data_IF_284057612921
#
_entry.id   IF_284057612921
#
_cell.length_a   1.000
_cell.length_b   1.000
_cell.length_c   1.000
_cell.angle_alpha   90.00
_cell.angle_beta   90.00
_cell.angle_gamma   90.00
#
_symmetry.space_group_name_H-M   'P 1'
#
loop_
_entity.id
_entity.type
_entity.pdbx_description
1 polymer ?
#
# COMPACT_ATOMS: atom_id res chain seq x y z
N UNK A 1 -16.31 -14.08 -9.40
CA UNK A 1 -16.37 -15.29 -8.13
C UNK A 1 -16.49 -16.65 -9.29
N UNK A 2 -17.28 -17.08 -10.01
CA UNK A 2 -17.44 -18.41 -10.89
C UNK A 2 -16.28 -18.86 -11.31
N UNK A 3 -15.51 -17.84 -11.77
CA UNK A 3 -14.00 -18.67 -12.05
C UNK A 3 -13.29 -18.94 -10.89
N UNK A 4 -13.04 -18.03 -9.98
CA UNK A 4 -12.66 -18.54 -8.45
C UNK A 4 -13.02 -19.51 -8.04
N UNK A 5 -13.94 -19.82 -8.09
CA UNK A 5 -14.72 -21.35 -7.59
C UNK A 5 -14.28 -22.54 -8.60
N UNK A 6 -14.13 -21.95 -9.70
CA UNK A 6 -13.24 -23.40 -10.30
C UNK A 6 -12.03 -23.72 -10.66
N UNK A 7 -11.71 -22.49 -10.23
CA UNK A 7 -10.30 -22.29 -9.97
C UNK A 7 -9.82 -23.44 -8.50
N UNK A 8 -10.65 -22.97 -7.61
CA UNK A 8 -10.69 -23.73 -6.60
C UNK A 8 -10.62 -24.95 -6.18
N UNK A 9 -12.15 -25.40 -7.35
CA UNK A 9 -12.27 -27.04 -7.53
C UNK A 9 -11.73 -27.67 -7.95
N UNK A 10 -10.63 -27.16 -9.16
CA UNK A 10 -9.75 -27.99 -10.04
C UNK A 10 -8.10 -28.07 -9.92
N UNK A 11 -8.14 -26.63 -9.43
CA UNK A 11 -6.26 -26.44 -9.07
C UNK A 11 -6.26 -26.27 -7.92
N UNK A 12 -6.72 -25.69 -7.06
CA UNK A 12 -5.91 -25.29 -5.60
C UNK A 12 -6.41 -25.54 -4.56
N UNK A 13 -7.16 -26.92 -4.68
CA UNK A 13 -7.57 -27.72 -3.50
C UNK A 13 -8.30 -26.68 -2.46
N UNK A 14 -9.33 -25.58 -2.59
CA UNK A 14 -9.61 -24.95 -1.74
C UNK A 14 -11.46 -24.86 -1.99
N UNK A 15 -12.21 -25.67 -2.72
CA UNK A 15 -13.10 -25.79 -2.75
C UNK A 15 -14.51 -25.29 -2.03
N UNK A 16 -14.26 -26.11 -0.82
CA UNK A 16 -15.15 -25.78 0.66
C UNK A 16 -14.54 -24.05 0.99
N UNK A 17 -13.68 -23.76 1.19
CA UNK A 17 -13.22 -22.33 1.77
C UNK A 17 -13.71 -21.56 0.27
N UNK A 18 -13.79 -21.29 -1.01
CA UNK A 18 -14.52 -20.65 -1.67
C UNK A 18 -15.99 -20.79 -2.19
N UNK A 19 -16.89 -22.00 -1.40
CA UNK A 19 -18.23 -22.08 -1.81
C UNK A 19 -18.66 -21.52 -0.69
N UNK A 20 -17.96 -20.89 0.60
CA UNK A 20 -17.95 -20.29 2.23
C UNK A 20 -18.40 -19.20 2.07
N UNK A 21 -16.68 -18.45 0.74
CA UNK A 21 -16.46 -17.45 0.69
C UNK A 21 -17.99 -16.99 -0.37
N UNK A 22 -18.46 -17.38 -1.11
CA UNK A 22 -18.83 -16.91 -2.25
C UNK A 22 -20.63 -17.20 -1.80
N UNK A 23 -20.57 -17.68 -0.97
CA UNK A 23 -21.57 -17.55 0.05
C UNK A 23 -22.34 -16.39 0.67
N UNK A 24 -21.17 -15.58 1.22
CA UNK A 24 -21.40 -14.97 2.02
C UNK A 24 -21.29 -13.07 1.62
N UNK A 25 -20.32 -13.50 0.63
CA UNK A 25 -20.34 -12.37 -0.68
C UNK A 25 -21.15 -12.19 -1.56
N UNK A 26 -21.64 -13.10 -1.87
CA UNK A 26 -23.08 -13.10 -2.36
C UNK A 26 -24.46 -11.78 -1.93
N UNK A 27 -23.91 -12.34 -0.67
CA UNK A 27 -25.27 -11.37 0.42
C UNK A 27 -24.38 -9.52 0.88
N UNK A 28 -23.32 -9.61 1.21
CA UNK A 28 -22.22 -8.89 1.75
C UNK A 28 -21.87 -7.73 0.35
N UNK A 29 -22.63 -6.46 0.73
CA UNK A 29 -22.42 -5.39 -0.71
C UNK A 29 -21.93 -4.38 0.16
N UNK A 30 -21.16 -4.73 1.39
CA UNK A 30 -20.67 -3.20 2.65
C UNK A 30 -19.86 -3.91 2.89
N UNK A 31 -18.33 -3.69 3.09
CA UNK A 31 -17.52 -3.67 4.42
C UNK A 31 -18.04 -3.41 5.67
N UNK A 32 -18.67 -2.31 5.65
CA UNK A 32 -19.43 -1.89 6.99
C UNK A 32 -19.86 -3.22 7.88
N UNK A 33 -20.18 -4.23 7.00
CA UNK A 33 -19.85 -5.18 8.44
C UNK A 33 -18.87 -5.44 9.04
N UNK A 34 -17.36 -5.21 8.50
CA UNK A 34 -16.34 -5.64 9.35
C UNK A 34 -15.76 -4.89 10.45
N UNK A 35 -16.44 -3.45 10.19
CA UNK A 35 -15.88 -2.59 11.67
C UNK A 35 -16.63 -3.43 13.04
N UNK A 36 -18.33 -4.36 12.90
CA UNK A 36 -18.80 -4.78 13.80
C UNK A 36 -18.51 -6.11 14.10
N UNK A 37 -17.53 -6.36 13.45
CA UNK A 37 -17.12 -7.93 13.92
C UNK A 37 -15.97 -7.94 15.47
N UNK A 38 -16.35 -8.54 16.11
CA UNK A 38 -15.33 -9.08 17.09
C UNK A 38 -13.42 -9.12 16.72
N UNK A 39 -12.58 -8.44 17.61
CA UNK A 39 -11.27 -8.47 16.99
C UNK A 39 -11.02 -10.03 16.90
N UNK A 40 -11.35 -11.35 17.55
CA UNK A 40 -11.01 -12.69 16.98
C UNK A 40 -11.37 -12.81 15.79
N UNK A 41 -12.36 -12.49 14.68
CA UNK A 41 -12.63 -13.16 13.52
C UNK A 41 -12.25 -12.16 12.31
N UNK A 42 -10.77 -10.86 12.92
CA UNK A 42 -10.43 -9.91 11.90
C UNK A 42 -9.24 -10.88 11.77
N UNK A 43 -8.82 -10.94 10.49
CA UNK A 43 -7.47 -11.72 10.24
C UNK A 43 -6.88 -10.60 9.29
N UNK A 44 -5.47 -10.91 9.52
CA UNK A 44 -4.83 -9.98 8.84
C UNK A 44 -4.33 -9.81 7.20
N UNK A 45 -4.59 -11.54 6.56
CA UNK A 45 -4.42 -11.69 5.81
C UNK A 45 -5.60 -11.18 4.84
N UNK A 46 -6.74 -10.44 5.56
CA UNK A 46 -7.52 -9.63 4.76
C UNK A 46 -9.29 -9.62 4.92
N UNK A 47 -9.95 -8.94 4.21
CA UNK A 47 -11.36 -9.50 4.69
C UNK A 47 -11.77 -10.71 3.97
N UNK A 48 -11.52 -11.12 3.02
CA UNK A 48 -11.88 -12.52 2.94
C UNK A 48 -11.72 -13.79 3.68
N UNK A 49 -10.70 -13.44 4.45
CA UNK A 49 -10.31 -14.67 5.50
C UNK A 49 -11.18 -14.20 6.44
N UNK A 50 -10.93 -13.09 6.84
CA UNK A 50 -12.34 -12.44 8.15
C UNK A 50 -14.06 -13.08 8.09
N UNK A 51 -14.24 -12.78 6.29
CA UNK A 51 -15.94 -13.54 6.31
C UNK A 51 -16.10 -15.09 6.38
N UNK A 52 -14.39 -15.92 5.87
CA UNK A 52 -14.51 -17.49 5.51
C UNK A 52 -14.38 -17.51 7.07
N UNK A 53 -13.67 -17.18 8.51
CA UNK A 53 -13.31 -17.68 9.38
C UNK A 53 -15.15 -17.37 10.08
N UNK A 54 -15.91 -16.27 9.83
CA UNK A 54 -17.36 -16.64 10.31
C UNK A 54 -17.72 -17.53 9.79
N UNK A 55 -18.11 -17.83 8.32
CA UNK A 55 -18.86 -18.59 7.82
C UNK A 55 -18.33 -20.03 8.47
N UNK A 56 -16.99 -20.49 8.38
CA UNK A 56 -16.39 -21.87 9.37
C UNK A 56 -16.90 -22.34 10.32
N UNK A 57 -16.56 -21.12 11.68
CA UNK A 57 -17.31 -21.22 13.21
C UNK A 57 -18.90 -21.39 13.01
N UNK A 58 -19.59 -20.68 12.21
CA UNK A 58 -20.81 -20.83 12.60
C UNK A 58 -21.31 -22.44 11.59
N UNK A 59 -21.16 -22.62 10.33
CA UNK A 59 -21.08 -23.98 9.86
C UNK A 59 -20.72 -25.25 10.93
N UNK A 60 -19.48 -25.12 11.36
CA UNK A 60 -19.10 -26.49 12.24
C UNK A 60 -19.87 -26.21 13.72
N UNK A 61 -20.47 -24.80 14.69
CA UNK A 61 -21.23 -25.12 15.41
C UNK A 61 -22.86 -25.82 14.85
N UNK A 62 -23.46 -25.70 13.54
CA UNK A 62 -24.28 -26.31 12.26
C UNK A 62 -23.98 -27.91 12.41
N UNK A 63 -22.98 -28.20 12.34
CA UNK A 63 -22.65 -29.35 11.85
C UNK A 63 -22.23 -30.40 12.95
N UNK A 64 -22.35 -29.52 14.67
CA UNK A 64 -21.97 -30.21 15.63
C UNK A 64 -23.52 -30.62 16.24
N UNK A 65 -24.20 -30.34 15.70
CA UNK A 65 -26.19 -30.11 16.53
C UNK A 65 -26.81 -30.65 15.66
N UNK A 66 -27.84 -31.51 16.14
CA UNK A 66 -28.99 -31.88 15.26
C UNK A 66 -29.38 -30.78 14.77
N UNK A 67 -29.96 -31.04 13.42
CA UNK A 67 -30.61 -30.06 12.82
C UNK A 67 -31.90 -28.59 13.22
N UNK A 68 -32.89 -29.75 14.10
CA UNK A 68 -33.62 -28.83 14.53
C UNK A 68 -33.54 -28.17 15.90
N UNK A 69 -32.13 -28.10 16.63
CA UNK A 69 -31.59 -27.67 17.67
C UNK A 69 -30.73 -26.45 17.39
N UNK A 70 -30.27 -26.21 16.18
CA UNK A 70 -29.49 -25.29 15.40
C UNK A 70 -30.34 -23.91 15.26
N UNK A 71 -29.74 -22.69 16.77
CA UNK A 71 -30.82 -21.75 16.47
C UNK A 71 -29.72 -20.68 16.28
N UNK A 72 -29.47 -19.99 15.33
CA UNK A 72 -28.60 -19.06 14.36
C UNK A 72 -28.57 -17.96 15.42
N UNK A 73 -29.85 -17.51 16.18
CA UNK A 73 -29.96 -16.47 17.08
C UNK A 73 -28.90 -16.60 18.35
N UNK A 74 -29.23 -17.25 18.71
CA UNK A 74 -28.50 -18.01 20.10
C UNK A 74 -26.96 -18.07 19.88
N UNK A 75 -26.65 -18.69 18.61
CA UNK A 75 -24.92 -18.69 17.70
C UNK A 75 -24.46 -16.96 17.83
N UNK A 76 -25.47 -16.79 17.05
CA UNK A 76 -24.69 -15.09 17.16
C UNK A 76 -25.24 -14.49 18.66
N UNK A 77 -25.52 -14.67 19.41
CA UNK A 77 -25.29 -13.69 20.28
C UNK A 77 -23.96 -14.42 21.10
N UNK A 78 -24.31 -15.35 21.53
CA UNK A 78 -22.78 -16.26 22.12
C UNK A 78 -21.48 -15.94 20.88
N UNK A 79 -21.57 -15.24 20.24
CA UNK A 79 -20.44 -15.31 19.02
C UNK A 79 -20.49 -13.60 19.00
N UNK A 80 -21.08 -12.59 19.71
CA UNK A 80 -21.26 -11.57 19.30
C UNK A 80 -21.43 -11.06 18.30
N UNK A 81 -22.17 -11.64 17.16
CA UNK A 81 -22.07 -11.62 15.83
C UNK A 81 -24.09 -10.94 15.64
N UNK A 82 -24.81 -10.36 16.62
CA UNK A 82 -26.04 -9.98 16.03
C UNK A 82 -26.40 -8.89 15.35
N UNK A 83 -24.96 -8.10 15.26
CA UNK A 83 -25.64 -6.99 14.53
C UNK A 83 -25.16 -7.33 12.84
N UNK A 84 -25.07 -8.50 12.75
CA UNK A 84 -24.68 -9.34 11.10
C UNK A 84 -25.38 -10.16 11.36
N UNK A 85 -26.42 -10.64 12.46
CA UNK A 85 -27.11 -12.09 11.97
C UNK A 85 -27.41 -12.11 10.51
N UNK A 86 -28.72 -10.87 9.82
CA UNK A 86 -29.38 -11.35 9.15
C UNK A 86 -28.47 -11.29 7.63
N UNK A 87 -26.91 -11.17 7.05
CA UNK A 87 -26.37 -11.82 6.78
C UNK A 87 -25.78 -12.97 6.82
N UNK A 88 -25.53 -13.23 8.19
CA UNK A 88 -25.23 -14.68 8.32
C UNK A 88 -26.19 -15.70 7.79
N UNK A 89 -27.43 -15.53 8.25
CA UNK A 89 -28.65 -15.99 7.86
C UNK A 89 -28.86 -16.56 6.22
N UNK A 90 -28.54 -15.02 5.80
CA UNK A 90 -28.94 -15.39 4.50
C UNK A 90 -27.75 -16.12 3.46
N UNK A 91 -26.27 -15.90 4.07
CA UNK A 91 -25.40 -16.59 3.56
C UNK A 91 -25.63 -17.92 3.57
N UNK A 92 -26.01 -18.62 4.73
CA UNK A 92 -26.53 -20.46 5.11
C UNK A 92 -27.31 -20.94 4.26
N UNK A 93 -28.33 -19.94 3.98
CA UNK A 93 -29.28 -20.29 2.89
C UNK A 93 -28.43 -20.30 1.47
N UNK A 94 -27.52 -19.65 1.07
CA UNK A 94 -27.12 -19.90 -0.05
C UNK A 94 -25.80 -20.98 -0.19
N UNK A 95 -25.20 -20.91 1.26
CA UNK A 95 -24.37 -22.05 0.88
C UNK A 95 -25.36 -23.55 1.13
N UNK A 96 -25.97 -23.55 1.81
CA UNK A 96 -26.84 -24.78 1.87
C UNK A 96 -27.54 -25.21 0.30
N UNK A 97 -27.84 -24.09 -0.47
CA UNK A 97 -28.15 -23.89 -1.96
C UNK A 97 -27.25 -24.61 -2.68
N UNK A 98 -25.53 -24.28 -2.34
CA UNK A 98 -24.75 -24.30 -3.47
C UNK A 98 -24.03 -25.76 -3.22
N UNK A 99 -23.96 -26.11 -1.81
CA UNK A 99 -23.78 -27.36 -1.31
C UNK A 99 -24.22 -28.75 -2.05
N UNK A 100 -25.99 -28.21 -2.05
CA UNK A 100 -26.39 -29.10 -2.74
C UNK A 100 -26.48 -29.56 -4.08
N UNK A 101 -26.10 -28.47 -5.07
CA UNK A 101 -25.73 -28.07 -6.43
C UNK A 101 -25.08 -28.97 -6.78
N UNK A 102 -23.69 -28.77 -5.54
CA UNK A 102 -22.06 -29.62 -6.13
C UNK A 102 -22.27 -30.87 -5.39
N UNK A 103 -23.25 -31.60 -4.37
CA UNK A 103 -23.45 -33.11 -3.81
C UNK A 103 -23.84 -33.63 -4.97
N UNK A 104 -25.10 -33.23 -6.53
CA UNK A 104 -25.29 -33.79 -7.07
C UNK A 104 -24.77 -33.79 -8.66
N UNK A 105 -23.24 -32.88 -8.36
CA UNK A 105 -21.98 -33.15 -9.67
C UNK A 105 -21.11 -34.23 -9.34
N UNK A 106 -21.30 -35.34 -10.72
CA UNK A 106 -20.63 -36.12 -10.54
C UNK A 106 -18.99 -35.63 -10.16
N UNK A 107 -18.20 -34.55 -10.93
CA UNK A 107 -17.34 -34.16 -11.11
C UNK A 107 -16.81 -33.24 -10.34
N UNK A 108 -17.61 -32.72 -9.61
CA UNK A 108 -16.89 -31.90 -8.36
C UNK A 108 -17.49 -32.11 -6.85
N UNK A 109 -18.35 -33.12 -6.81
CA UNK A 109 -19.02 -33.38 -5.72
C UNK A 109 -17.41 -33.56 -4.47
N UNK A 110 -16.55 -34.27 -4.78
CA UNK A 110 -14.95 -34.63 -3.79
C UNK A 110 -14.91 -33.39 -3.42
N UNK A 111 -14.35 -32.59 -4.78
CA UNK A 111 -13.91 -30.98 -4.65
C UNK A 111 -14.33 -30.07 -3.86
N UNK A 112 -15.84 -29.98 -3.98
CA UNK A 112 -16.43 -29.06 -2.57
C UNK A 112 -16.14 -29.23 -2.13
N UNK A 113 -16.16 -30.44 -1.13
CA UNK A 113 -15.97 -30.96 0.58
C UNK A 113 -14.51 -30.21 0.60
N UNK A 114 -13.68 -30.18 0.17
CA UNK A 114 -12.38 -29.50 0.15
C UNK A 114 -11.81 -28.97 1.18
N UNK A 115 -11.65 -28.70 1.99
CA UNK A 115 -10.94 -27.06 2.97
C UNK A 115 -9.37 -27.31 2.98
N UNK A 116 -8.88 -26.15 2.43
CA UNK A 116 -7.78 -26.13 2.50
C UNK A 116 -7.03 -24.97 4.20
N UNK A 117 -7.70 -24.51 4.78
CA UNK A 117 -7.34 -23.42 5.71
C UNK A 117 -5.99 -22.69 5.10
N UNK A 118 -5.88 -22.77 4.12
CA UNK A 118 -4.20 -21.76 3.30
C UNK A 118 -4.72 -21.11 2.64
N UNK A 119 -4.52 -19.61 3.31
CA UNK A 119 -5.02 -18.32 2.66
C UNK A 119 -4.39 -18.05 1.53
N UNK A 120 -3.05 -19.26 0.93
CA UNK A 120 -2.38 -19.00 -0.20
C UNK A 120 -3.15 -19.59 -1.29
N UNK A 121 -3.72 -20.84 -0.94
CA UNK A 121 -4.56 -21.05 -2.10
C UNK A 121 -5.49 -20.45 -2.59
N UNK A 122 -6.64 -20.09 -1.60
CA UNK A 122 -7.90 -19.52 -1.40
C UNK A 122 -7.33 -17.80 -2.81
N UNK A 123 -5.86 -17.38 -2.08
CA UNK A 123 -5.69 -16.13 -2.72
C UNK A 123 -5.33 -16.70 -4.35
N UNK A 124 -4.71 -17.79 -4.73
CA UNK A 124 -4.33 -18.06 -6.08
C UNK A 124 -5.73 -18.60 -7.21
N UNK A 125 -6.60 -19.30 -6.09
CA UNK A 125 -8.21 -19.03 -6.85
C UNK A 125 -8.93 -17.89 -6.60
N UNK A 126 -8.74 -16.78 -6.12
CA UNK A 126 -9.41 -15.68 -6.24
C UNK A 126 -8.30 -14.86 -7.33
N UNK A 127 -7.31 -14.50 -7.46
CA UNK A 127 -6.53 -14.20 -8.63
C UNK A 127 -7.06 -14.88 -10.11
N UNK A 128 -7.84 -15.97 -9.90
CA UNK A 128 -8.14 -16.36 -11.81
C UNK A 128 -9.47 -15.84 -11.78
N UNK A 129 -10.18 -15.27 -10.92
CA UNK A 129 -11.34 -13.98 -11.41
C UNK A 129 -10.97 -12.82 -11.19
N UNK A 130 -10.33 -12.37 -10.62
CA UNK A 130 -9.80 -10.80 -10.16
C UNK A 130 -8.60 -10.23 -10.62
N UNK A 131 -7.96 -11.20 -11.57
CA UNK A 131 -6.74 -11.05 -11.83
C UNK A 131 -6.14 -9.56 -12.50
N UNK A 132 -7.41 -8.62 -12.49
CA UNK A 132 -7.35 -7.23 -13.06
C UNK A 132 -7.42 -6.66 -12.00
N UNK A 133 -8.10 -7.09 -10.92
CA UNK A 133 -8.06 -6.08 -9.58
C UNK A 133 -7.36 -6.17 -8.51
N UNK A 134 -5.90 -6.57 -9.15
CA UNK A 134 -5.14 -6.34 -8.42
C UNK A 134 -4.58 -4.90 -7.98
N UNK A 135 -3.73 -4.52 -7.07
CA UNK A 135 -3.27 -3.60 -6.42
C UNK A 135 -1.98 -3.52 -5.75
N UNK A 136 -0.42 -2.74 -6.10
CA UNK A 136 0.63 -2.54 -5.43
C UNK A 136 0.08 -1.28 -4.78
N UNK A 137 1.11 -0.92 -3.37
CA UNK A 137 1.49 -0.16 -2.70
C UNK A 137 1.97 0.88 -3.39
N UNK A 138 1.65 2.09 -3.52
CA UNK A 138 2.49 2.96 -4.08
C UNK A 138 3.79 3.34 -2.95
N UNK A 139 3.87 2.94 -1.90
CA UNK A 139 5.15 2.93 -0.78
C UNK A 139 5.97 2.35 -1.41
N UNK A 140 5.62 1.27 -2.32
CA UNK A 140 6.76 -0.11 -2.86
C UNK A 140 7.29 0.55 -4.01
N UNK A 141 6.67 1.16 -4.35
CA UNK A 141 6.70 2.03 -6.10
C UNK A 141 7.36 3.52 -5.55
N UNK A 142 7.83 4.01 -4.79
CA UNK A 142 8.54 5.27 -4.18
C UNK A 142 7.57 6.19 -4.28
N UNK A 143 5.98 5.98 -3.97
CA UNK A 143 5.64 7.02 -4.32
C UNK A 143 4.60 7.28 -2.64
N UNK A 144 3.38 8.12 -3.19
CA UNK A 144 2.67 8.17 -1.38
C UNK A 144 2.19 6.82 -1.04
N UNK A 145 2.36 7.34 0.50
CA UNK A 145 2.35 6.09 1.11
C UNK A 145 0.57 5.09 1.63
N UNK A 146 -0.02 6.00 1.59
CA UNK A 146 -1.15 4.68 1.62
C UNK A 146 -2.51 4.82 0.15
N UNK A 147 -1.95 5.29 -1.28
CA UNK A 147 -2.28 4.61 -2.19
C UNK A 147 -1.55 3.47 -2.49
N UNK A 148 -2.37 3.47 -3.63
CA UNK A 148 -2.08 2.01 -4.22
C UNK A 148 -2.59 2.12 -5.65
N UNK A 149 -1.44 1.59 -6.79
CA UNK A 149 -2.13 1.54 -8.02
C UNK A 149 -1.93 0.08 -8.49
N UNK A 150 -3.24 0.35 -9.57
CA UNK A 150 -3.46 -1.04 -10.28
C UNK A 150 -2.19 -1.40 -11.04
N UNK A 151 -1.48 -2.84 -10.92
CA UNK A 151 -0.49 -3.49 -11.33
C UNK A 151 -0.13 -3.83 -12.91
N UNK A 152 -1.28 -3.51 -13.51
CA UNK A 152 -1.18 -3.36 -15.03
C UNK A 152 -1.13 -1.33 -15.19
N UNK A 153 -1.95 -0.76 -14.39
CA UNK A 153 -1.69 0.64 -14.84
C UNK A 153 -0.77 1.62 -13.80
N UNK A 154 -0.11 2.24 -13.46
CA UNK A 154 0.14 2.71 -12.49
C UNK A 154 -0.23 4.05 -12.36
N UNK A 155 -1.10 4.56 -13.06
CA UNK A 155 -2.47 5.84 -13.18
C UNK A 155 -3.59 5.41 -12.38
N UNK A 156 -4.06 4.54 -12.46
CA UNK A 156 -5.16 3.83 -12.03
C UNK A 156 -4.81 3.47 -10.17
N UNK A 157 -5.51 4.97 -9.70
CA UNK A 157 -4.72 4.81 -8.18
C UNK A 157 -5.80 4.74 -7.46
N UNK A 158 -5.50 3.84 -6.61
CA UNK A 158 -6.90 3.28 -5.36
C UNK A 158 -6.16 3.42 -3.92
N UNK A 159 -7.23 3.65 -2.88
CA UNK A 159 -6.90 3.64 -1.44
C UNK A 159 -7.96 3.11 -0.75
N UNK A 160 -7.61 2.20 0.15
CA UNK A 160 -8.18 0.55 0.97
C UNK A 160 -9.53 1.47 1.05
N UNK A 161 -10.67 0.68 1.29
CA UNK A 161 -11.74 1.08 2.09
C UNK A 161 -11.39 1.06 3.66
N UNK A 162 -11.59 2.25 4.53
CA UNK A 162 -11.57 3.03 5.74
C UNK A 162 -11.41 1.44 6.59
N UNK A 163 -12.47 0.80 6.39
CA UNK A 163 -13.28 -0.44 7.17
C UNK A 163 -12.81 -1.83 7.16
N UNK A 164 -11.96 -1.95 6.04
CA UNK A 164 -11.55 -3.04 5.89
C UNK A 164 -10.35 -3.07 6.59
N UNK A 165 -10.36 -5.06 6.92
CA UNK A 165 -9.13 -5.19 7.94
C UNK A 165 -7.46 -5.00 7.66
N UNK A 166 -7.54 -4.64 5.91
CA UNK A 166 -5.98 -4.10 6.08
C UNK A 166 -5.78 -2.49 5.72
N UNK A 167 -6.66 -1.88 6.17
CA UNK A 167 -6.20 -0.34 6.50
C UNK A 167 -5.73 -0.67 7.56
N UNK A 168 -4.55 0.43 7.51
CA UNK A 168 -3.22 0.58 8.39
C UNK A 168 -3.16 1.82 8.94
N UNK A 169 -3.01 2.30 10.50
CA UNK A 169 -2.76 3.50 10.56
C UNK A 169 -1.41 4.50 9.96
N UNK A 170 -1.15 5.91 10.36
CA UNK A 170 -0.51 6.57 9.04
C UNK A 170 1.12 6.15 9.52
N UNK A 171 0.80 5.77 10.72
CA UNK A 171 2.52 5.54 11.78
C UNK A 171 2.88 3.91 10.98
N UNK A 172 2.03 3.44 10.54
CA UNK A 172 2.78 1.86 9.90
C UNK A 172 2.57 1.91 8.42
N UNK A 173 3.44 0.93 7.79
CA UNK A 173 3.44 0.82 6.93
C UNK A 173 2.11 0.08 5.93
N UNK A 174 1.51 0.76 4.93
CA UNK A 174 0.28 -0.33 4.02
C UNK A 174 1.18 -1.77 3.58
N UNK A 175 0.09 -2.88 3.55
CA UNK A 175 0.10 -4.03 2.85
C UNK A 175 0.62 -3.79 1.25
N UNK A 176 1.52 -4.63 1.06
CA UNK A 176 2.42 -4.48 -0.36
C UNK A 176 1.37 -4.60 -1.74
N UNK A 177 0.93 -5.69 -1.60
CA UNK A 177 0.06 -5.82 -2.39
C UNK A 177 -1.88 -6.66 -2.39
N UNK A 178 -2.29 -6.44 -2.92
CA UNK A 178 -3.75 -6.59 -2.49
C UNK A 178 -4.76 -6.76 -3.90
N UNK A 179 -5.45 -8.05 -3.52
CA UNK A 179 -7.05 -8.26 -4.18
C UNK A 179 -7.87 -7.74 -4.04
N UNK A 180 -8.57 -7.17 -5.07
CA UNK A 180 -10.28 -6.22 -4.36
C UNK A 180 -11.10 -7.05 -4.89
N UNK A 181 -12.49 -7.48 -4.65
CA UNK A 181 -13.46 -7.55 -5.01
C UNK A 181 -13.74 -6.52 -5.67
N UNK A 182 -14.11 -5.10 -5.33
CA UNK A 182 -15.07 -4.40 -5.68
C UNK A 182 -14.31 -3.17 -5.82
N UNK A 183 -14.14 -2.38 -6.82
CA UNK A 183 -13.54 -1.27 -7.15
C UNK A 183 -14.72 0.00 -7.50
N UNK A 184 -14.60 1.02 -6.66
CA UNK A 184 -15.71 2.25 -6.56
C UNK A 184 -15.16 3.35 -6.90
N UNK A 185 -15.29 4.11 -7.93
CA UNK A 185 -15.36 5.08 -8.67
C UNK A 185 -16.20 6.47 -8.08
N UNK A 186 -15.90 7.11 -7.21
CA UNK A 186 -16.98 7.85 -6.44
C UNK A 186 -17.40 9.43 -7.05
N UNK A 187 -16.41 9.32 -8.57
CA UNK A 187 -17.07 10.67 -9.37
C UNK A 187 -16.46 10.25 -10.66
N UNK A 188 -16.24 10.93 -11.87
CA UNK A 188 -16.09 11.51 -12.92
C UNK A 188 -14.29 12.21 -12.83
N UNK A 189 -14.77 12.98 -11.78
CA UNK A 189 -13.39 13.78 -11.52
C UNK A 189 -12.75 13.22 -10.28
N UNK A 190 -12.78 12.59 -9.64
CA UNK A 190 -12.14 11.22 -8.79
C UNK A 190 -11.38 10.77 -9.56
N UNK A 191 -9.54 11.01 -9.50
CA UNK A 191 -8.69 10.44 -9.93
C UNK A 191 -8.67 8.93 -9.07
N UNK A 192 -8.55 8.74 -7.95
CA UNK A 192 -9.18 7.85 -6.82
C UNK A 192 -9.94 7.07 -6.58
N UNK A 193 -9.40 5.68 -7.27
CA UNK A 193 -10.49 4.97 -7.00
C UNK A 193 -10.89 4.32 -5.13
N UNK A 194 -11.80 3.76 -4.59
CA UNK A 194 -12.00 2.57 -3.35
C UNK A 194 -12.08 1.93 -3.40
N UNK A 195 -11.12 0.52 -3.05
CA UNK A 195 -11.52 -1.03 -3.39
C UNK A 195 -11.39 -1.41 -1.96
N UNK A 196 -12.42 -2.44 -1.86
CA UNK A 196 -12.99 -2.91 -0.77
C UNK A 196 -13.37 -4.45 -1.28
N UNK A 197 -13.59 -5.57 0.07
CA UNK A 197 -12.95 -7.11 0.11
C UNK A 197 -11.86 -7.53 -0.27
N UNK A 198 -10.47 -6.85 0.40
CA UNK A 198 -9.86 -7.03 0.20
C UNK A 198 -8.64 -7.98 0.72
N UNK A 199 -7.27 -8.94 -0.33
CA UNK A 199 -7.04 -9.87 0.55
C UNK A 199 -5.69 -9.55 0.28
N UNK A 200 -4.43 -9.85 1.13
CA UNK A 200 -3.52 -9.99 0.98
C UNK A 200 -2.95 -10.86 -0.32
N UNK A 201 -1.74 -10.38 -1.30
CA UNK A 201 -1.84 -11.61 -2.65
C UNK A 201 0.15 -11.32 -2.63
N UNK A 202 0.68 -12.56 -2.61
CA UNK A 202 1.92 -12.60 -3.00
C UNK A 202 2.27 -12.40 -4.57
N UNK A 203 3.89 -11.96 -5.28
CA UNK A 203 3.69 -11.95 -6.31
C UNK A 203 3.43 -13.15 -7.42
N UNK A 204 3.95 -14.31 -6.63
CA UNK A 204 4.17 -15.72 -7.07
C UNK A 204 2.90 -15.92 -7.75
N UNK A 205 1.31 -15.23 -7.24
CA UNK A 205 0.36 -15.56 -7.89
C UNK A 205 -0.24 -15.26 -9.03
N UNK A 206 0.68 -14.27 -9.53
CA UNK A 206 -0.26 -12.73 -10.93
C UNK A 206 0.44 -13.38 -12.24
N UNK A 207 -0.12 -14.62 -12.30
CA UNK A 207 0.36 -15.00 -13.80
C UNK A 207 0.04 -14.21 -15.33
N UNK A 208 -0.05 -13.23 -14.66
CA UNK A 208 -0.22 -12.31 -16.77
C UNK A 208 0.53 -11.87 -16.89
N UNK A 209 1.11 -11.54 -18.39
CA UNK A 209 1.99 -10.79 -19.26
C UNK A 209 1.74 -9.29 -18.77
N UNK A 210 2.66 -8.66 -18.04
CA UNK A 210 2.28 -7.06 -18.18
C UNK A 210 3.72 -6.19 -18.78
N UNK A 211 3.60 -5.29 -19.00
CA UNK A 211 4.73 -4.25 -19.69
C UNK A 211 4.80 -3.24 -18.66
N UNK A 212 6.01 -3.11 -18.14
CA UNK A 212 6.06 -1.43 -16.78
C UNK A 212 7.53 -1.38 -17.15
N UNK A 213 7.61 -0.17 -17.39
CA UNK A 213 8.86 1.15 -17.77
C UNK A 213 9.04 2.02 -16.13
N UNK A 214 10.46 1.92 -15.86
CA UNK A 214 11.36 2.90 -14.86
C UNK A 214 11.96 3.70 -15.74
N UNK A 215 11.91 4.89 -15.39
CA UNK A 215 12.24 6.01 -15.83
C UNK A 215 13.26 6.21 -14.89
N UNK A 216 14.68 6.69 -15.21
CA UNK A 216 15.64 7.09 -14.42
C UNK A 216 16.54 8.26 -15.07
N UNK A 217 17.07 9.22 -14.25
CA UNK A 217 17.89 9.95 -14.15
C UNK A 217 19.94 9.57 -14.10
N UNK A 218 20.70 10.18 -14.83
CA UNK A 218 21.94 10.08 -14.86
C UNK A 218 22.34 9.47 -13.43
N UNK A 219 22.24 10.21 -12.46
CA UNK A 219 22.27 9.67 -11.02
C UNK A 219 21.93 8.59 -10.94
N UNK A 220 20.53 8.13 -10.71
CA UNK A 220 20.11 6.51 -10.62
C UNK A 220 20.35 5.69 -11.94
N UNK A 221 20.62 6.35 -13.00
CA UNK A 221 21.63 5.65 -13.65
C UNK A 221 22.94 4.68 -13.28
N UNK A 222 23.52 5.64 -12.55
CA UNK A 222 25.17 5.54 -12.19
C UNK A 222 24.91 4.61 -11.00
N UNK A 223 24.11 4.93 -10.25
CA UNK A 223 23.73 3.91 -8.58
C UNK A 223 23.58 3.07 -9.45
N UNK A 224 22.50 2.71 -9.75
CA UNK A 224 22.04 1.40 -10.27
C UNK A 224 23.55 0.39 -11.16
N UNK A 225 24.20 1.02 -12.26
CA UNK A 225 25.52 0.45 -12.72
C UNK A 225 26.68 0.21 -11.62
N UNK A 226 26.69 1.40 -10.82
CA UNK A 226 28.16 1.25 -9.50
C UNK A 226 28.15 -0.30 -8.49
N UNK A 227 26.55 0.01 -8.24
CA UNK A 227 25.70 -1.07 -7.21
C UNK A 227 26.03 -2.55 -7.78
N UNK A 228 25.47 -2.70 -9.12
CA UNK A 228 25.67 -3.98 -9.84
C UNK A 228 23.81 -4.23 -9.86
N UNK A 229 23.04 -3.12 -9.72
CA UNK A 229 21.55 -3.85 -9.33
C UNK A 229 20.97 -4.06 -11.20
N UNK A 230 21.27 -3.68 -11.38
CA UNK A 230 20.55 -3.86 -13.11
C UNK A 230 21.20 -5.21 -13.57
N UNK A 231 22.57 -5.68 -13.16
CA UNK A 231 23.34 -6.69 -13.83
C UNK A 231 22.39 -7.87 -13.05
N UNK A 232 22.65 -7.71 -11.13
CA UNK A 232 21.83 -8.52 -10.53
C UNK A 232 20.45 -8.80 -10.96
N UNK A 233 19.48 -7.66 -10.86
CA UNK A 233 17.91 -8.11 -11.23
C UNK A 233 17.89 -9.08 -12.62
N UNK A 234 18.85 -8.74 -13.80
CA UNK A 234 18.80 -9.10 -15.29
C UNK A 234 19.54 -10.94 -14.82
N UNK A 235 20.28 -11.23 -14.23
CA UNK A 235 20.52 -12.50 -13.55
C UNK A 235 19.61 -13.13 -12.92
N UNK A 236 18.76 -12.41 -12.29
CA UNK A 236 18.16 -13.24 -11.24
C UNK A 236 16.94 -13.77 -12.01
N UNK A 237 16.16 -12.60 -13.04
CA UNK A 237 15.27 -13.05 -13.51
C UNK A 237 14.89 -12.97 -15.07
N UNK A 238 15.94 -12.85 -15.90
CA UNK A 238 16.30 -13.26 -17.39
C UNK A 238 15.44 -14.11 -17.99
N UNK A 239 15.08 -15.58 -16.99
CA UNK A 239 14.77 -16.56 -17.92
C UNK A 239 13.06 -16.55 -17.52
N UNK A 240 12.71 -15.35 -17.12
CA UNK A 240 11.13 -15.24 -16.93
C UNK A 240 10.44 -14.10 -17.31
N UNK A 241 11.23 -13.24 -17.76
CA UNK A 241 10.82 -11.66 -17.82
C UNK A 241 12.26 -11.28 -18.95
N UNK A 242 11.51 -10.48 -20.00
CA UNK A 242 12.42 -9.90 -20.86
C UNK A 242 12.60 -8.26 -20.24
N UNK A 243 14.10 -7.57 -19.98
CA UNK A 243 14.54 -7.14 -19.44
C UNK A 243 15.43 -6.03 -20.57
N UNK A 244 15.26 -4.75 -20.62
CA UNK A 244 15.71 -4.08 -22.15
C UNK A 244 16.10 -2.59 -20.79
N UNK A 245 17.71 -2.29 -21.14
CA UNK A 245 17.74 -0.80 -20.35
C UNK A 245 18.60 0.32 -21.43
N UNK A 246 17.62 1.13 -21.99
CA UNK A 246 18.15 2.16 -22.95
C UNK A 246 17.46 3.46 -22.52
N UNK A 247 18.89 4.32 -23.02
CA UNK A 247 18.47 6.13 -22.77
C UNK A 247 18.04 6.50 -21.15
N UNK A 248 18.46 5.84 -20.02
CA UNK A 248 17.14 6.15 -19.17
C UNK A 248 16.23 5.52 -18.40
N UNK A 249 15.57 4.60 -19.56
CA UNK A 249 14.13 3.95 -19.70
C UNK A 249 14.53 2.08 -19.46
N UNK A 250 14.13 1.56 -18.30
CA UNK A 250 14.14 0.87 -18.36
C UNK A 250 12.40 -0.45 -18.65
N UNK A 251 12.70 -1.52 -19.40
CA UNK A 251 11.39 -1.74 -19.88
C UNK A 251 11.46 -3.08 -19.15
N UNK A 252 10.09 -3.46 -18.60
CA UNK A 252 10.42 -5.00 -18.06
C UNK A 252 9.00 -5.30 -18.70
N UNK A 253 9.06 -7.26 -18.82
CA UNK A 253 7.88 -7.20 -19.79
C UNK A 253 8.03 -8.83 -19.26
N UNK A 254 6.68 -9.33 -19.00
CA UNK A 254 6.94 -10.65 -18.71
C UNK A 254 5.62 -10.73 -17.70
N UNK A 255 5.60 -12.08 -16.67
CA UNK A 255 5.11 -12.23 -15.70
C UNK A 255 4.38 -11.55 -14.63
N UNK A 256 3.53 -10.76 -14.30
CA UNK A 256 3.12 -9.61 -13.44
C UNK A 256 4.04 -9.94 -12.04
N UNK A 257 3.95 -11.43 -11.41
CA UNK A 257 4.62 -11.45 -10.30
C UNK A 257 6.13 -10.73 -10.74
N UNK A 258 6.65 -11.24 -11.60
CA UNK A 258 7.96 -11.39 -11.74
C UNK A 258 8.36 -9.84 -12.31
N UNK A 259 7.83 -9.23 -12.57
CA UNK A 259 7.83 -7.68 -13.49
C UNK A 259 7.90 -6.99 -12.24
N UNK A 260 6.48 -7.06 -11.56
CA UNK A 260 6.42 -6.09 -10.16
C UNK A 260 7.68 -6.59 -9.05
N UNK A 261 8.20 -7.88 -9.13
CA UNK A 261 9.36 -8.09 -7.93
C UNK A 261 10.70 -7.10 -8.39
N UNK A 262 10.68 -7.04 -9.82
CA UNK A 262 11.71 -6.61 -10.58
C UNK A 262 11.71 -5.40 -10.62
N UNK A 263 10.93 -4.79 -10.75
CA UNK A 263 10.30 -2.84 -10.70
C UNK A 263 11.09 -2.87 -8.79
N UNK A 264 10.10 -3.65 -7.96
CA UNK A 264 10.32 -3.09 -6.75
C UNK A 264 12.12 -2.98 -5.94
N UNK A 265 12.24 -4.21 -6.67
CA UNK A 265 14.08 -4.56 -6.15
C UNK A 265 15.14 -3.45 -6.91
N UNK A 266 14.47 -2.73 -8.61
CA UNK A 266 15.31 -1.76 -9.05
C UNK A 266 15.10 -0.25 -8.82
N UNK A 267 13.80 -0.58 -8.20
CA UNK A 267 13.59 1.10 -7.56
C UNK A 267 13.93 1.19 -5.75
N UNK A 268 14.14 0.12 -5.50
CA UNK A 268 15.49 0.06 -4.37
C UNK A 268 16.49 -0.02 -4.18
N UNK A 269 16.98 -0.53 -5.66
CA UNK A 269 18.69 -0.03 -5.63
C UNK A 269 19.17 1.11 -6.05
N UNK A 270 17.91 1.96 -7.03
CA UNK A 270 18.19 3.11 -6.84
C UNK A 270 17.97 3.77 -6.33
N UNK A 271 18.18 3.98 -5.29
CA UNK A 271 17.78 4.86 -3.73
C UNK A 271 19.70 5.29 -3.43
N UNK A 272 19.81 6.59 -3.10
CA UNK A 272 20.77 7.55 -3.35
C UNK A 272 20.69 8.39 -1.56
N UNK A 273 21.78 8.51 -0.68
CA UNK A 273 21.70 9.24 0.66
C UNK A 273 22.78 10.72 -0.54
N UNK A 274 22.10 11.79 0.04
CA UNK A 274 23.01 12.95 -0.33
C UNK A 274 22.64 14.00 0.94
N UNK A 275 23.97 14.88 1.34
CA UNK A 275 24.19 15.62 2.11
C UNK A 275 24.22 16.95 1.34
N UNK A 276 23.77 18.29 2.02
CA UNK A 276 24.01 19.14 1.76
C UNK A 276 24.30 20.07 3.24
N UNK A 277 24.86 21.52 3.42
CA UNK A 277 24.56 22.02 3.79
C UNK A 277 23.81 23.77 3.64
N UNK A 278 23.12 24.30 4.42
CA UNK A 278 22.35 25.55 4.19
C UNK A 278 23.57 26.56 4.18
N UNK A 279 24.03 27.31 3.02
CA UNK A 279 24.95 27.87 3.19
C UNK A 279 24.60 29.54 2.64
N UNK A 280 25.48 30.70 3.20
CA UNK A 280 24.86 31.91 2.78
C UNK A 280 26.39 32.39 1.53
N UNK A 281 25.30 31.68 0.21
CA UNK A 281 26.28 31.90 -0.72
C UNK A 281 26.42 33.74 -1.40
N UNK A 282 25.73 34.47 -1.00
CA UNK A 282 25.80 36.04 -1.16
C UNK A 282 27.33 36.96 -0.68
N UNK A 283 27.63 37.62 -1.62
CA UNK A 283 28.58 38.47 -1.66
C UNK A 283 28.94 39.15 0.21
N UNK A 284 30.02 38.51 0.84
CA UNK A 284 29.85 39.07 2.39
C UNK A 284 29.50 40.54 2.57
N UNK A 285 29.96 41.39 1.78
CA UNK A 285 29.63 42.97 1.50
C UNK A 285 28.11 42.90 1.43
N UNK A 286 27.28 42.11 1.00
CA UNK A 286 25.62 42.53 0.64
C UNK A 286 24.69 42.82 1.43
N UNK A 287 23.96 43.88 1.58
CA UNK A 287 22.90 43.67 2.71
C UNK A 287 21.99 42.43 2.80
N UNK A 288 21.74 41.62 1.59
CA UNK A 288 21.48 40.47 1.58
C UNK A 288 22.22 39.29 2.80
N UNK A 289 23.64 39.26 2.48
CA UNK A 289 24.10 38.62 3.19
C UNK A 289 24.16 38.59 4.57
N UNK A 290 24.31 39.86 4.86
CA UNK A 290 24.07 39.94 6.74
C UNK A 290 22.47 39.91 6.96
N UNK A 291 21.63 39.76 6.49
CA UNK A 291 20.36 39.44 6.29
C UNK A 291 19.96 38.13 6.61
N UNK A 292 20.34 37.04 5.63
CA UNK A 292 20.66 35.73 5.48
C UNK A 292 21.12 34.87 6.34
N UNK A 293 22.43 36.01 6.75
CA UNK A 293 23.21 35.12 7.88
C UNK A 293 22.36 35.17 9.33
N UNK A 294 21.98 36.09 9.42
CA UNK A 294 21.26 36.46 10.99
C UNK A 294 19.80 35.34 10.73
N UNK A 295 19.04 35.45 9.89
CA UNK A 295 17.84 34.40 9.49
C UNK A 295 18.61 33.17 9.73
N UNK A 296 19.45 32.67 9.29
CA UNK A 296 19.97 31.16 9.22
C UNK A 296 20.53 31.14 10.60
N UNK A 297 21.17 31.88 10.84
CA UNK A 297 21.31 31.30 12.78
C UNK A 297 20.25 31.17 13.80
N UNK A 298 19.04 31.82 13.31
CA UNK A 298 17.76 31.96 13.95
C UNK A 298 16.97 30.71 13.84
N UNK A 299 17.49 29.99 11.98
CA UNK A 299 16.41 28.75 11.51
C UNK A 299 17.27 27.61 12.81
N UNK A 300 18.50 27.74 12.45
CA UNK A 300 19.72 27.16 13.37
C UNK A 300 19.29 26.66 14.65
N UNK A 301 18.28 27.85 15.96
CA UNK A 301 18.04 27.17 16.82
C UNK A 301 16.94 26.43 16.82
N UNK A 302 16.22 26.27 15.42
CA UNK A 302 14.62 26.16 15.61
C UNK A 302 14.59 24.85 14.28
N UNK A 303 15.61 23.82 14.20
CA UNK A 303 15.07 22.83 13.12
C UNK A 303 13.95 22.16 12.91
N UNK A 304 13.14 22.27 14.10
CA UNK A 304 11.49 21.60 13.92
C UNK A 304 11.12 22.11 13.27
N UNK A 305 11.73 23.52 12.51
CA UNK A 305 10.35 24.16 11.50
C UNK A 305 9.92 23.54 10.56
N UNK A 306 11.04 22.25 9.82
CA UNK A 306 10.86 21.49 9.05
C UNK A 306 10.39 20.38 9.32
N UNK A 307 9.96 20.11 10.31
CA UNK A 307 9.01 19.09 10.28
C UNK A 307 7.83 18.61 9.56
N UNK A 308 6.79 19.99 9.37
CA UNK A 308 5.89 19.64 8.32
C UNK A 308 6.51 19.35 6.95
N UNK A 309 7.39 20.06 6.14
CA UNK A 309 8.27 19.43 5.18
C UNK A 309 8.84 17.54 4.64
N UNK A 310 9.52 17.70 5.68
CA UNK A 310 10.01 16.20 6.58
C UNK A 310 9.01 15.20 6.15
N UNK A 311 7.83 15.32 6.74
CA UNK A 311 6.58 15.14 7.68
C UNK A 311 5.68 14.54 5.57
N UNK A 312 5.47 15.63 4.80
CA UNK A 312 4.95 15.31 3.52
C UNK A 312 5.86 15.00 2.88
N UNK A 313 7.48 14.89 2.67
CA UNK A 313 8.19 14.41 1.52
C UNK A 313 8.35 12.98 1.80
N UNK A 314 8.00 12.55 3.19
CA UNK A 314 8.11 11.20 3.78
C UNK A 314 6.68 10.38 2.69
N UNK A 315 5.75 11.12 3.53
CA UNK A 315 4.82 10.81 3.04
C UNK A 315 4.06 10.37 2.12
N UNK A 316 4.64 11.35 0.67
CA UNK A 316 4.13 11.63 -0.22
C UNK A 316 5.15 10.76 -1.73
N UNK A 317 6.54 10.93 -1.34
CA UNK A 317 7.33 10.41 -2.39
C UNK A 317 8.62 9.70 -1.57
N UNK A 318 7.89 9.10 -0.25
CA UNK A 318 9.51 8.40 0.27
C UNK A 318 10.46 8.65 0.45
N UNK A 319 10.63 9.85 0.49
CA UNK A 319 11.81 10.78 0.83
C UNK A 319 12.08 10.91 2.17
N UNK A 320 13.30 10.29 2.74
CA UNK A 320 13.81 10.51 4.09
C UNK A 320 14.88 11.37 4.07
N UNK A 321 14.54 12.01 5.37
CA UNK A 321 15.33 13.52 5.42
C UNK A 321 15.90 13.69 6.84
N UNK A 322 16.87 13.97 7.26
CA UNK A 322 17.69 14.36 8.74
C UNK A 322 18.04 15.87 8.98
N UNK A 323 18.12 16.79 9.69
CA UNK A 323 18.35 18.03 9.74
C UNK A 323 19.26 17.73 11.12
N UNK A 324 20.79 18.39 10.63
CA UNK A 324 21.15 18.41 12.09
C UNK A 324 22.15 19.77 12.03
N UNK A 325 21.58 20.24 12.95
CA UNK A 325 22.35 21.76 13.52
C UNK A 325 23.28 21.57 14.15
N UNK A 326 24.60 22.26 13.59
CA UNK A 326 25.57 22.30 14.95
C UNK A 326 26.34 23.52 14.97
N UNK A 327 25.57 23.81 16.64
CA UNK A 327 26.15 25.12 16.72
C UNK A 327 27.58 25.21 17.29
N UNK A 328 28.87 24.46 17.03
CA UNK A 328 30.00 24.89 16.90
C UNK A 328 30.73 25.33 15.88
N UNK A 329 30.35 24.71 14.39
CA UNK A 329 30.37 25.14 13.10
C UNK A 329 29.54 26.13 12.46
N UNK A 330 28.36 26.56 13.29
CA UNK A 330 27.34 27.55 12.60
C UNK A 330 26.87 26.52 11.37
N UNK A 331 26.85 25.39 11.43
CA UNK A 331 26.38 24.59 10.08
C UNK A 331 24.91 23.79 10.28
N UNK A 332 24.47 24.00 9.13
CA UNK A 332 22.98 23.21 9.13
C UNK A 332 23.03 22.07 8.35
N UNK A 333 23.53 20.70 8.63
CA UNK A 333 23.95 19.91 7.06
C UNK A 333 22.36 19.11 7.48
N UNK A 334 21.76 19.05 6.02
CA UNK A 334 20.48 17.96 5.08
C UNK A 334 21.11 16.62 4.89
N UNK A 335 20.50 15.53 5.34
CA UNK A 335 20.82 14.56 4.97
C UNK A 335 19.04 14.35 4.04
N UNK A 336 19.20 14.05 3.02
CA UNK A 336 18.22 13.28 2.22
C UNK A 336 18.60 12.01 1.49
N UNK A 337 17.56 11.00 1.82
CA UNK A 337 17.72 9.52 1.43
C UNK A 337 16.57 9.15 0.13
N UNK A 338 16.77 8.96 -0.93
CA UNK A 338 15.71 8.64 -1.41
C UNK A 338 15.99 8.63 -3.29
N UNK A 339 15.35 8.88 -4.37
CA UNK A 339 15.53 8.86 -5.24
C UNK A 339 15.82 9.88 -5.94
N UNK A 340 17.37 10.16 -6.93
CA UNK A 340 17.57 11.68 -7.04
C UNK A 340 16.36 12.55 -7.68
N UNK A 341 15.61 12.10 -8.61
CA UNK A 341 14.28 12.94 -8.85
C UNK A 341 13.73 13.18 -7.95
N UNK A 342 13.90 12.71 -7.11
CA UNK A 342 13.03 13.46 -5.46
C UNK A 342 14.12 14.67 -5.17
N UNK A 343 15.04 14.03 -5.13
CA UNK A 343 15.99 14.78 -3.83
C UNK A 343 16.00 15.91 -4.45
N UNK A 344 16.38 15.95 -6.08
CA UNK A 344 16.53 17.23 -6.75
C UNK A 344 15.75 18.52 -6.76
N UNK A 345 14.17 17.96 -6.18
CA UNK A 345 13.28 18.54 -6.21
C UNK A 345 13.06 19.59 -4.35
N UNK A 346 13.77 18.52 -3.58
CA UNK A 346 13.78 18.71 -2.74
C UNK A 346 14.56 19.58 -2.39
N UNK A 347 15.82 19.88 -2.97
CA UNK A 347 17.16 20.73 -2.67
C UNK A 347 16.79 22.16 -3.55
N UNK A 348 15.79 22.16 -4.60
CA UNK A 348 15.03 23.34 -5.17
C UNK A 348 14.36 24.03 -3.97
N UNK A 349 13.13 23.19 -3.36
CA UNK A 349 12.56 23.65 -2.35
C UNK A 349 13.37 24.25 -1.15
N UNK A 350 14.57 23.92 -0.77
CA UNK A 350 15.44 24.57 0.19
C UNK A 350 16.02 25.82 -0.45
N UNK A 351 16.52 25.91 -1.52
CA UNK A 351 17.06 26.73 -2.44
C UNK A 351 15.92 27.94 -2.58
N UNK A 352 14.61 27.69 -3.06
CA UNK A 352 13.89 28.46 -2.75
C UNK A 352 13.16 29.29 -1.28
N UNK A 353 13.24 28.35 0.04
CA UNK A 353 13.33 28.78 1.32
C UNK A 353 15.19 29.95 1.24
N UNK A 354 16.30 29.68 0.98
CA UNK A 354 17.44 30.63 1.11
C UNK A 354 16.70 31.82 0.30
N UNK A 355 16.29 31.97 -0.58
CA UNK A 355 15.90 32.86 -1.59
C UNK A 355 14.85 33.85 -1.12
N UNK A 356 13.89 32.95 -0.44
CA UNK A 356 12.92 33.93 0.73
C UNK A 356 13.76 34.38 2.10
N UNK A 357 14.50 33.56 2.35
CA UNK A 357 15.07 34.18 3.56
C UNK A 357 16.05 35.30 3.31
N UNK A 358 16.39 35.42 2.52
CA UNK A 358 17.38 36.53 2.30
C UNK A 358 16.68 37.79 1.95
N UNK A 359 15.31 37.59 1.66
CA UNK A 359 14.59 39.25 1.19
C UNK A 359 13.50 39.37 2.36
N UNK A 360 13.40 38.40 3.45
CA UNK A 360 12.15 38.35 4.54
C UNK A 360 12.90 39.21 5.44
N UNK A 361 11.86 40.11 6.59
CA UNK A 361 12.58 40.61 7.98
C UNK A 361 13.48 39.81 8.44
N UNK A 362 14.18 40.60 9.31
CA UNK A 362 15.29 39.46 10.54
C UNK A 362 14.08 38.64 11.30
N UNK A 363 14.36 37.52 11.81
CA UNK A 363 13.65 37.18 12.75
C UNK A 363 14.20 36.84 13.97
N UNK A 364 12.92 38.08 14.56
CA UNK A 364 13.60 38.11 15.51
C UNK A 364 13.58 36.82 16.81
N UNK A 365 13.90 36.25 17.87
CA UNK A 365 13.89 35.13 18.79
C UNK A 365 13.08 35.72 19.65
N UNK A 366 12.03 34.69 19.84
CA UNK A 366 10.85 34.78 20.98
C UNK A 366 11.40 35.38 22.21
N UNK A 367 12.60 34.68 22.88
CA UNK A 367 13.57 35.14 23.79
C UNK A 367 14.27 36.63 23.62
N UNK A 368 14.21 37.41 22.54
CA UNK A 368 15.08 38.72 22.73
C UNK A 368 14.69 39.13 23.13
N UNK A 369 13.43 39.49 24.03
CA UNK A 369 13.69 40.47 24.95
C UNK A 369 13.00 41.81 24.65
N UNK A 370 12.65 42.14 23.07
CA UNK A 370 12.06 43.53 23.04
C UNK A 370 10.67 43.20 22.40
N UNK A 371 10.33 43.25 23.31
CA UNK A 371 8.58 43.96 23.48
C UNK A 371 8.11 45.11 22.83
N UNK A 372 8.12 44.82 21.73
CA UNK A 372 7.40 45.98 20.74
C UNK A 372 6.49 45.80 20.15
N UNK A 373 5.02 46.58 19.80
CA UNK A 373 4.03 46.38 19.69
C UNK A 373 3.57 45.66 18.24
N UNK A 374 3.43 44.27 17.81
CA UNK A 374 2.99 44.01 16.55
C UNK A 374 1.88 44.60 15.86
N UNK A 375 1.74 45.87 15.02
CA UNK A 375 0.92 46.09 14.29
C UNK A 375 0.87 45.17 13.22
N UNK A 376 -0.24 44.31 13.04
CA UNK A 376 -0.92 44.05 12.18
C UNK A 376 -1.69 44.75 11.53
#
# INVERSE_FOLDING_TARGET
>A
MARCLLAALRQYNCGRDLICLASILSVSNTTTLLTKLPQRFKNSDGDFMTLLSIMNEILLIKQSVAARSFNLKRVCEAKSLTHIRHIIGQALRRYTSLEKSFDISNEYRQQAQIKSDKWELIAKALLIGYSNNVFVSKKDLQDRTHHFARYSDINDTAVLHLKSTLTRPISQAPVSLVVARDILYLSSIRLTAIISFLGVVKPDGINHNIERQIKLNEAEENCLKTNNGYSTAKSMFSNIIHMEFNNGLIHLNGLAGVVLTTELYLLQQSIIEYTFCLENNNPSNSTKYKNLQQNLDSVMKMPQIFNPMIWRWEAEKQVKMSINSNTATKTCEITIKGRDSQIQKVKEEFDSFLNWLQDCAVFRHPNSGENKELLF
#
